data_IF_360188084465
#
_entry.id   IF_360188084465
#
_cell.length_a   1.000
_cell.length_b   1.000
_cell.length_c   1.000
_cell.angle_alpha   90.00
_cell.angle_beta   90.00
_cell.angle_gamma   90.00
#
_symmetry.space_group_name_H-M   'P 1'
#
loop_
_entity.id
_entity.type
_entity.pdbx_description
1 polymer ?
#
# COMPACT_ATOMS: atom_id res chain seq x y z
N UNK A 1 37.23 21.99 45.29
CA UNK A 1 36.69 20.88 45.05
C UNK A 1 37.67 21.49 43.40
N UNK A 2 38.46 20.84 42.76
CA UNK A 2 39.24 21.29 41.60
C UNK A 2 38.57 21.11 40.26
N UNK A 3 38.50 22.35 39.96
CA UNK A 3 37.77 22.86 39.10
C UNK A 3 37.92 21.53 38.03
N UNK A 4 38.81 21.09 37.19
CA UNK A 4 39.00 19.70 36.23
C UNK A 4 37.76 18.62 36.99
N UNK A 5 37.28 18.45 38.58
CA UNK A 5 36.88 17.33 38.52
C UNK A 5 35.31 17.88 38.78
N UNK A 6 35.20 18.76 38.77
CA UNK A 6 33.86 19.49 38.40
C UNK A 6 33.35 19.54 36.82
N UNK A 7 34.14 19.81 36.43
CA UNK A 7 34.15 19.58 34.48
C UNK A 7 34.01 18.12 34.57
N UNK A 8 34.64 17.23 34.76
CA UNK A 8 34.67 15.73 34.39
C UNK A 8 33.25 15.39 34.85
N UNK A 9 32.96 15.77 36.26
CA UNK A 9 31.21 15.35 37.07
C UNK A 9 30.46 15.89 35.89
N UNK A 10 30.27 16.97 35.54
CA UNK A 10 29.50 17.70 34.35
C UNK A 10 29.62 16.93 33.29
N UNK A 11 30.48 16.60 32.95
CA UNK A 11 30.28 15.84 31.76
C UNK A 11 30.05 14.36 31.67
N UNK A 12 30.48 14.05 32.28
CA UNK A 12 29.79 12.57 32.70
C UNK A 12 28.12 11.96 32.64
N UNK A 13 27.20 13.45 33.92
CA UNK A 13 26.15 13.63 34.13
C UNK A 13 25.73 14.20 32.47
N UNK A 14 25.78 14.48 31.56
CA UNK A 14 25.73 15.34 30.45
C UNK A 14 25.16 13.94 29.14
N UNK A 15 26.26 13.26 29.53
CA UNK A 15 26.48 12.49 28.91
C UNK A 15 25.68 10.94 29.55
N UNK A 16 24.86 10.63 30.64
CA UNK A 16 24.41 10.09 31.38
C UNK A 16 22.75 10.43 30.77
N UNK A 17 22.97 11.90 31.31
CA UNK A 17 21.29 12.76 30.86
C UNK A 17 21.03 12.41 29.34
N UNK A 18 21.86 12.50 28.49
CA UNK A 18 21.61 12.43 27.29
C UNK A 18 21.27 10.62 26.67
N UNK A 19 21.96 9.80 27.21
CA UNK A 19 21.82 8.46 27.12
C UNK A 19 20.32 7.77 27.89
N UNK A 20 19.76 8.52 29.15
CA UNK A 20 18.91 8.44 29.74
C UNK A 20 17.66 9.50 28.64
N UNK A 21 17.66 10.08 27.93
CA UNK A 21 17.10 10.53 26.77
C UNK A 21 16.49 10.25 25.79
N UNK A 22 17.47 9.59 25.62
CA UNK A 22 17.72 8.51 24.66
C UNK A 22 16.52 7.07 24.87
N UNK A 23 16.76 6.44 25.61
CA UNK A 23 16.01 5.72 25.86
C UNK A 23 14.85 6.04 26.60
N UNK A 24 14.21 7.20 27.18
CA UNK A 24 13.31 7.78 27.06
C UNK A 24 12.31 8.37 25.96
N UNK A 25 12.76 8.33 24.87
CA UNK A 25 12.68 9.16 23.80
C UNK A 25 12.15 7.95 22.36
N UNK A 26 12.52 6.72 23.26
CA UNK A 26 12.54 5.34 22.43
C UNK A 26 11.18 4.68 22.49
N UNK A 27 10.80 4.98 23.69
CA UNK A 27 9.27 4.70 24.46
C UNK A 27 8.50 5.83 24.34
N UNK A 28 8.54 6.92 23.41
CA UNK A 28 7.54 7.89 23.02
C UNK A 28 7.32 8.59 21.65
N UNK A 29 7.75 7.37 20.68
CA UNK A 29 7.38 7.28 19.28
C UNK A 29 6.39 6.23 19.60
N UNK A 30 5.42 5.86 19.67
CA UNK A 30 3.90 4.76 20.28
C UNK A 30 4.25 3.33 19.35
N UNK A 31 4.71 2.40 19.92
CA UNK A 31 4.44 1.24 19.85
C UNK A 31 3.44 0.83 19.48
N UNK A 32 2.57 1.02 18.90
CA UNK A 32 1.42 -0.06 18.69
C UNK A 32 2.43 -1.37 18.49
N UNK A 33 1.63 -2.06 19.29
CA UNK A 33 1.91 -3.20 19.24
C UNK A 33 1.66 -4.25 18.61
N UNK A 34 2.12 -4.34 17.30
CA UNK A 34 2.33 -5.20 15.55
C UNK A 34 2.46 -7.12 16.99
N UNK A 35 1.31 -7.12 17.43
CA UNK A 35 1.28 -8.31 18.09
C UNK A 35 1.31 -9.06 16.82
N UNK A 36 2.97 -10.01 16.51
CA UNK A 36 2.71 -11.07 15.37
C UNK A 36 1.95 -12.45 15.92
N UNK A 37 0.77 -12.24 15.07
CA UNK A 37 -0.16 -13.53 15.19
C UNK A 37 0.45 -14.44 15.21
N UNK A 38 0.23 -15.62 15.86
CA UNK A 38 0.67 -16.86 15.66
C UNK A 38 0.33 -17.46 14.02
N UNK A 39 1.30 -18.53 14.07
CA UNK A 39 0.63 -19.16 12.35
C UNK A 39 -0.59 -19.57 12.47
N UNK A 40 -1.65 -19.84 13.20
CA UNK A 40 -2.88 -20.59 13.50
C UNK A 40 -3.55 -19.11 13.57
N UNK A 41 -3.27 -18.01 14.10
CA UNK A 41 -3.92 -16.88 13.72
C UNK A 41 -4.39 -15.90 13.14
N UNK A 42 -2.82 -16.28 12.09
CA UNK A 42 -2.82 -15.74 10.86
C UNK A 42 -3.34 -16.54 9.58
N UNK A 43 -3.02 -17.88 10.14
CA UNK A 43 -4.01 -18.53 8.98
C UNK A 43 -5.69 -18.88 9.18
N UNK A 44 -6.13 -18.17 10.41
CA UNK A 44 -7.41 -17.68 10.91
C UNK A 44 -8.05 -16.19 10.36
N UNK A 45 -6.56 -15.63 10.15
CA UNK A 45 -7.20 -13.89 9.53
C UNK A 45 -7.11 -13.94 8.33
N UNK A 46 -6.27 -14.80 7.61
CA UNK A 46 -6.31 -15.72 6.04
C UNK A 46 -7.95 -15.89 5.21
N UNK A 47 -8.21 -16.33 6.45
CA UNK A 47 -9.76 -17.59 6.10
C UNK A 47 -10.48 -16.67 6.36
N UNK A 48 -10.19 -15.59 7.08
CA UNK A 48 -11.54 -14.97 7.80
C UNK A 48 -11.71 -13.58 7.12
N UNK A 49 -10.49 -13.22 6.58
CA UNK A 49 -9.97 -11.97 5.29
C UNK A 49 -9.05 -12.25 4.63
N UNK A 50 -9.59 -12.89 3.49
CA UNK A 50 -8.43 -13.44 2.39
C UNK A 50 -7.63 -12.30 1.69
N UNK A 51 -7.75 -11.09 1.74
CA UNK A 51 -7.85 -9.98 1.42
C UNK A 51 -6.31 -9.04 2.49
N UNK A 52 -6.16 -9.40 3.35
CA UNK A 52 -5.32 -8.68 4.07
C UNK A 52 -5.99 -7.86 5.26
N UNK A 53 -5.51 -7.62 6.09
CA UNK A 53 -5.70 -5.90 6.81
C UNK A 53 -6.38 -4.85 6.73
N UNK A 54 -6.09 -4.57 5.87
CA UNK A 54 -6.13 -3.59 4.83
C UNK A 54 -5.71 -1.74 5.54
N UNK A 55 -4.82 -1.98 6.50
CA UNK A 55 -3.82 -0.81 6.91
C UNK A 55 -3.81 0.37 5.04
N UNK A 56 -4.08 0.99 5.51
CA UNK A 56 -3.66 2.39 4.58
C UNK A 56 -4.46 2.29 3.51
N UNK A 57 -4.93 0.94 2.83
CA UNK A 57 -5.96 1.37 1.60
C UNK A 57 -7.42 2.50 1.93
N UNK A 58 -7.92 2.15 3.03
CA UNK A 58 -9.08 2.17 3.55
C UNK A 58 -9.50 3.35 4.72
N UNK A 59 -8.75 3.97 5.03
CA UNK A 59 -8.90 4.85 6.18
C UNK A 59 -9.61 5.68 5.87
N UNK A 60 -10.21 6.15 4.12
CA UNK A 60 -10.92 7.81 3.93
C UNK A 60 -12.45 7.07 3.51
N UNK A 61 -12.79 5.90 3.73
CA UNK A 61 -13.96 5.57 3.58
C UNK A 61 -15.15 6.09 4.94
N UNK A 62 -16.18 6.93 4.13
CA UNK A 62 -16.64 8.05 4.73
C UNK A 62 -17.98 6.77 5.57
N UNK A 63 -17.58 6.58 7.17
CA UNK A 63 -18.52 5.62 8.05
C UNK A 63 -19.99 6.37 8.56
N UNK A 64 -20.61 6.50 7.87
CA UNK A 64 -22.65 6.67 8.19
C UNK A 64 -22.39 6.79 9.43
N UNK A 65 -21.70 5.96 10.16
CA UNK A 65 -21.77 5.42 11.89
C UNK A 65 -21.05 6.26 12.46
N UNK A 66 -19.97 7.14 11.81
CA UNK A 66 -18.63 8.39 12.84
C UNK A 66 -19.22 9.64 12.62
N UNK A 67 -20.04 10.04 12.26
CA UNK A 67 -20.38 11.23 11.96
C UNK A 67 -21.86 12.24 12.71
N UNK A 68 -22.00 13.12 13.37
CA UNK A 68 -22.81 13.51 14.16
C UNK A 68 -24.12 13.57 14.01
N UNK A 69 -24.68 12.61 12.83
CA UNK A 69 -26.22 12.16 12.54
C UNK A 69 -26.05 11.23 11.32
N UNK A 70 -27.37 10.29 12.20
CA UNK A 70 -27.32 9.08 11.39
C UNK A 70 -27.85 9.18 9.86
N UNK A 71 -27.47 8.46 8.79
CA UNK A 71 -27.85 8.39 7.65
C UNK A 71 -29.41 7.85 7.08
N UNK A 72 -30.42 8.16 6.82
CA UNK A 72 -31.53 6.97 6.54
C UNK A 72 -31.02 6.02 6.09
N UNK A 73 -31.87 5.07 6.17
CA UNK A 73 -31.83 3.73 5.69
C UNK A 73 -31.78 3.84 4.10
N UNK A 74 -32.90 4.37 2.84
CA UNK A 74 -32.34 4.85 1.88
C UNK A 74 -31.03 4.86 1.49
N UNK A 75 -30.46 5.77 2.20
CA UNK A 75 -29.30 6.97 1.78
C UNK A 75 -27.85 5.37 2.16
N UNK A 76 -28.03 4.83 2.91
CA UNK A 76 -27.41 3.69 3.42
C UNK A 76 -27.41 3.15 1.85
N UNK A 77 -28.51 2.31 1.94
CA UNK A 77 -28.69 1.47 0.65
C UNK A 77 -28.10 1.74 -0.54
N UNK A 78 -28.34 2.87 -0.54
CA UNK A 78 -27.54 3.54 -2.08
C UNK A 78 -26.21 3.36 -1.79
N UNK A 79 -25.65 4.00 -0.46
CA UNK A 79 -23.78 4.05 -0.42
C UNK A 79 -23.82 2.31 -0.84
N UNK A 80 -24.47 1.51 -0.11
CA UNK A 80 -23.86 -0.12 -0.19
C UNK A 80 -23.63 -0.34 -1.29
N UNK A 81 -24.98 -0.46 -2.12
CA UNK A 81 -25.24 -0.94 -3.71
C UNK A 81 -24.05 -0.11 -4.58
N UNK A 82 -23.36 0.91 -4.09
CA UNK A 82 -22.79 1.78 -5.11
C UNK A 82 -21.32 2.06 -4.31
N UNK A 83 -20.91 0.96 -3.34
CA UNK A 83 -19.71 0.58 -2.82
C UNK A 83 -19.10 1.68 -2.18
N UNK A 84 -20.08 2.90 -1.97
CA UNK A 84 -19.22 4.47 -1.15
C UNK A 84 -19.39 3.75 0.41
N UNK A 85 -20.07 2.52 1.14
CA UNK A 85 -20.14 2.06 1.86
C UNK A 85 -19.75 0.83 1.48
N UNK A 86 -18.69 -0.01 2.36
CA UNK A 86 -18.50 -1.27 2.73
C UNK A 86 -19.23 -1.86 4.18
N UNK A 87 -20.31 -2.62 3.90
CA UNK A 87 -21.19 -3.15 5.14
C UNK A 87 -20.09 -3.41 6.47
N UNK A 88 -19.13 -4.75 5.98
CA UNK A 88 -18.49 -5.34 6.71
C UNK A 88 -17.48 -4.74 7.32
N UNK A 89 -17.25 -3.45 6.77
CA UNK A 89 -15.95 -2.98 7.48
C UNK A 89 -16.99 -1.88 8.59
N UNK A 90 -18.00 -1.56 8.57
CA UNK A 90 -18.82 -0.89 9.36
C UNK A 90 -18.96 -1.37 10.39
N UNK A 91 -19.27 -2.54 9.97
CA UNK A 91 -19.55 -3.86 11.53
C UNK A 91 -18.00 -3.80 12.08
N UNK A 92 -16.91 -3.76 11.53
CA UNK A 92 -15.85 -3.83 12.25
C UNK A 92 -14.96 -2.41 12.71
N UNK A 93 -15.96 -1.18 12.38
CA UNK A 93 -15.50 -0.29 12.80
C UNK A 93 -16.19 0.05 14.04
N UNK A 94 -17.43 -0.26 14.07
CA UNK A 94 -18.23 -0.43 15.34
C UNK A 94 -17.44 -1.52 16.35
N UNK A 95 -17.15 -2.10 15.72
CA UNK A 95 -16.24 -3.88 16.96
C UNK A 95 -15.29 -2.91 17.71
N UNK A 96 -14.41 -2.13 16.80
CA UNK A 96 -13.09 -1.49 17.29
C UNK A 96 -13.39 -0.42 18.69
N UNK A 97 -14.93 0.14 18.93
CA UNK A 97 -15.27 0.96 19.46
C UNK A 97 -16.16 0.23 20.87
N UNK A 98 -15.96 -1.04 20.69
CA UNK A 98 -16.91 -2.37 21.89
C UNK A 98 -15.54 -2.23 23.09
N UNK A 99 -15.53 -2.68 24.38
CA UNK A 99 -14.54 -2.50 25.34
C UNK A 99 -14.04 -3.81 25.17
N UNK A 100 -12.34 -3.41 25.30
CA UNK A 100 -11.31 -4.99 25.45
C UNK A 100 -11.88 -6.20 25.83
N UNK A 101 -12.89 -6.08 26.73
CA UNK A 101 -13.19 -7.05 28.00
C UNK A 101 -14.84 -7.62 27.48
N UNK A 102 -14.94 -7.20 26.22
CA UNK A 102 -16.73 -8.20 25.53
C UNK A 102 -16.01 -9.30 24.77
N UNK A 103 -16.88 -10.45 24.90
CA UNK A 103 -17.30 -10.83 24.49
C UNK A 103 -17.70 -10.70 22.87
N UNK A 104 -17.74 -11.54 21.81
CA UNK A 104 -17.91 -10.93 20.65
C UNK A 104 -19.38 -10.95 20.69
N UNK A 105 -20.48 -11.80 21.19
CA UNK A 105 -21.93 -11.48 21.01
C UNK A 105 -22.13 -10.32 22.15
N UNK A 106 -21.60 -10.32 22.86
CA UNK A 106 -21.63 -8.73 24.04
C UNK A 106 -21.39 -7.87 23.19
N UNK A 107 -20.40 -7.77 22.43
CA UNK A 107 -20.35 -6.70 21.47
C UNK A 107 -21.17 -6.04 20.38
N UNK A 108 -22.04 -7.77 19.97
CA UNK A 108 -22.75 -7.52 18.98
C UNK A 108 -24.38 -6.59 18.97
N UNK A 109 -24.50 -7.62 20.75
CA UNK A 109 -25.40 -6.96 21.13
C UNK A 109 -25.62 -5.36 21.87
N UNK A 110 -24.27 -4.65 22.20
CA UNK A 110 -23.94 -3.69 21.99
C UNK A 110 -24.03 -3.07 20.31
N UNK A 111 -23.71 -3.22 19.88
CA UNK A 111 -23.98 -2.69 18.13
C UNK A 111 -25.50 -2.70 18.39
N UNK A 112 -26.06 -3.45 18.39
CA UNK A 112 -27.50 -3.42 18.09
C UNK A 112 -28.24 -2.20 18.82
N UNK A 113 -27.81 -2.18 20.41
CA UNK A 113 -28.89 -1.43 21.39
C UNK A 113 -27.98 0.18 20.61
N UNK A 114 -27.17 0.62 19.92
CA UNK A 114 -26.75 1.76 19.30
C UNK A 114 -27.48 1.85 17.97
N UNK A 115 -27.78 1.08 17.49
CA UNK A 115 -28.74 1.41 16.33
C UNK A 115 -29.87 1.56 16.62
N UNK A 116 -30.61 1.27 18.19
CA UNK A 116 -31.64 0.91 18.26
C UNK A 116 -31.99 2.67 18.95
N UNK A 117 -31.09 3.42 19.54
CA UNK A 117 -30.90 4.80 20.16
C UNK A 117 -30.56 5.37 18.64
N UNK A 118 -30.21 5.35 18.24
CA UNK A 118 -29.55 6.16 16.59
C UNK A 118 -30.95 6.48 15.58
N UNK A 119 -31.47 5.60 15.27
CA UNK A 119 -32.31 4.95 14.55
C UNK A 119 -33.71 5.08 14.98
N UNK A 120 -34.79 5.59 14.27
CA UNK A 120 -36.21 5.88 14.28
C UNK A 120 -36.69 4.85 13.16
N UNK A 121 -37.69 4.37 13.62
CA UNK A 121 -39.07 3.28 12.91
C UNK A 121 -39.59 4.28 11.86
N UNK A 122 -39.59 3.45 10.57
CA UNK A 122 -39.39 2.79 10.15
C UNK A 122 -37.83 1.92 9.87
N UNK A 123 -36.35 3.06 9.70
CA UNK A 123 -35.70 2.59 9.13
C UNK A 123 -34.96 1.84 10.19
N UNK A 124 -34.69 2.42 11.82
CA UNK A 124 -34.13 1.24 12.68
C UNK A 124 -34.50 -0.63 12.02
N UNK A 125 -35.56 -1.13 12.05
CA UNK A 125 -35.87 -2.11 11.77
C UNK A 125 -34.90 -3.04 11.12
N UNK A 126 -34.61 -1.89 9.46
CA UNK A 126 -34.14 -2.63 8.62
C UNK A 126 -32.88 -2.44 8.43
N UNK A 127 -32.01 -0.94 9.36
CA UNK A 127 -30.57 -1.08 9.17
C UNK A 127 -30.06 -2.35 10.36
N UNK A 128 -31.02 -2.63 11.62
CA UNK A 128 -31.37 -3.81 12.76
C UNK A 128 -31.29 -5.03 11.60
N UNK A 129 -31.88 -5.19 10.88
CA UNK A 129 -32.06 -6.40 10.26
C UNK A 129 -31.17 -6.88 9.24
N UNK A 130 -29.95 -5.84 9.12
CA UNK A 130 -28.87 -6.10 8.11
C UNK A 130 -27.53 -6.71 9.08
N UNK A 131 -27.57 -5.93 10.24
CA UNK A 131 -26.29 -6.33 11.03
C UNK A 131 -26.81 -7.83 12.01
N UNK A 132 -28.27 -7.88 12.03
CA UNK A 132 -28.94 -9.55 12.64
C UNK A 132 -28.36 -10.47 11.70
N UNK A 133 -28.94 -9.88 10.32
CA UNK A 133 -28.16 -11.23 9.16
C UNK A 133 -27.49 -11.62 9.23
N UNK A 134 -26.07 -10.21 9.22
CA UNK A 134 -24.65 -10.27 9.28
C UNK A 134 -24.52 -11.34 10.24
N UNK A 135 -24.61 -10.82 10.94
CA UNK A 135 -24.02 -11.86 12.70
C UNK A 135 -24.28 -13.20 12.74
N UNK A 136 -25.88 -13.51 12.22
CA UNK A 136 -26.24 -14.56 12.01
C UNK A 136 -25.08 -15.99 10.93
N UNK A 137 -25.07 -14.87 9.97
CA UNK A 137 -23.78 -15.40 8.58
C UNK A 137 -22.76 -16.12 9.38
N UNK A 138 -22.08 -15.08 10.34
CA UNK A 138 -20.83 -15.54 10.87
C UNK A 138 -20.86 -16.31 11.77
N UNK A 139 -21.90 -16.75 12.78
CA UNK A 139 -22.18 -17.58 13.59
C UNK A 139 -21.89 -19.13 12.96
N UNK A 140 -22.91 -19.18 11.37
CA UNK A 140 -23.34 -20.54 10.70
C UNK A 140 -21.94 -20.11 9.53
N UNK A 141 -21.09 -19.28 9.25
CA UNK A 141 -19.46 -19.77 8.97
C UNK A 141 -18.97 -20.24 9.52
N UNK A 142 -18.79 -19.63 11.34
CA UNK A 142 -17.82 -20.71 11.96
C UNK A 142 -18.43 -21.90 12.51
N UNK A 143 -19.18 -22.44 12.05
CA UNK A 143 -19.95 -23.69 12.44
C UNK A 143 -19.82 -24.48 11.27
N UNK A 144 -19.84 -24.22 10.23
CA UNK A 144 -19.67 -24.75 8.79
C UNK A 144 -18.01 -25.10 8.65
N UNK A 145 -18.00 -26.67 8.81
CA UNK A 145 -16.47 -27.04 7.95
C UNK A 145 -16.01 -27.05 6.98
N UNK A 146 -14.91 -25.59 6.59
CA UNK A 146 -14.35 -25.51 5.76
C UNK A 146 -13.84 -26.51 4.74
N UNK A 147 -14.04 -26.95 3.55
CA UNK A 147 -13.09 -27.72 2.53
C UNK A 147 -11.51 -27.47 2.78
N UNK A 148 -10.97 -28.46 2.95
CA UNK A 148 -9.11 -27.95 3.14
C UNK A 148 -8.50 -28.72 1.95
N UNK A 149 -9.34 -29.20 0.78
CA UNK A 149 -8.74 -29.77 -0.29
C UNK A 149 -8.81 -28.89 -1.48
N UNK A 150 -9.90 -27.22 -0.98
CA UNK A 150 -10.17 -27.08 -2.92
C UNK A 150 -8.84 -25.76 -2.69
N UNK A 151 -9.52 -25.44 -3.73
CA UNK A 151 -8.43 -24.07 -4.82
C UNK A 151 -9.25 -22.65 -4.06
N UNK A 152 -8.47 -22.07 -3.81
CA UNK A 152 -8.80 -20.64 -3.71
C UNK A 152 -10.48 -19.91 -4.10
N UNK A 153 -10.21 -20.13 -5.50
CA UNK A 153 -11.32 -19.91 -6.15
C UNK A 153 -12.59 -20.60 -5.72
N UNK A 154 -12.29 -22.39 -5.92
CA UNK A 154 -13.35 -23.20 -5.65
C UNK A 154 -13.82 -23.08 -4.35
N UNK A 155 -13.30 -22.86 -3.01
CA UNK A 155 -13.64 -22.30 -1.87
C UNK A 155 -14.49 -21.10 -1.71
N UNK A 156 -13.91 -19.98 -2.64
CA UNK A 156 -14.25 -18.70 -2.92
C UNK A 156 -15.57 -18.77 -3.09
N UNK A 157 -16.00 -20.16 -4.38
CA UNK A 157 -17.14 -20.09 -4.37
C UNK A 157 -18.61 -20.59 -3.14
N UNK A 158 -17.95 -21.61 -2.75
CA UNK A 158 -18.28 -22.16 -1.72
C UNK A 158 -18.69 -21.26 -0.64
N UNK A 159 -17.90 -20.38 0.03
CA UNK A 159 -18.13 -19.12 0.67
C UNK A 159 -19.34 -18.17 0.20
N UNK A 160 -19.75 -17.70 -1.19
CA UNK A 160 -20.58 -17.24 -2.00
C UNK A 160 -21.87 -18.37 -1.97
N UNK A 161 -21.74 -19.39 -1.96
CA UNK A 161 -23.39 -20.42 -2.18
C UNK A 161 -23.54 -19.82 -0.43
N UNK A 162 -23.11 -20.26 0.53
CA UNK A 162 -22.96 -19.90 1.98
C UNK A 162 -23.83 -18.72 2.34
N UNK A 163 -23.41 -17.80 1.71
CA UNK A 163 -23.55 -16.43 1.96
C UNK A 163 -25.55 -16.25 1.19
N UNK A 164 -25.33 -16.58 0.19
CA UNK A 164 -26.66 -16.69 -0.62
C UNK A 164 -27.57 -17.30 0.27
N UNK A 165 -27.44 -18.68 0.58
CA UNK A 165 -28.05 -19.53 1.83
C UNK A 165 -28.73 -18.79 3.12
N UNK A 166 -27.50 -17.84 3.70
CA UNK A 166 -27.57 -17.22 4.97
C UNK A 166 -28.36 -15.60 4.79
N UNK A 167 -27.92 -15.13 4.19
CA UNK A 167 -28.47 -13.94 3.59
C UNK A 167 -29.21 -13.58 2.54
N UNK A 168 -29.34 -14.39 1.67
CA UNK A 168 -30.32 -14.32 0.76
C UNK A 168 -30.24 -13.16 -0.33
N UNK A 169 -30.59 -11.91 -0.55
CA UNK A 169 -30.82 -11.04 -1.48
C UNK A 169 -29.99 -9.47 -0.48
N UNK A 170 -29.79 -9.89 0.61
CA UNK A 170 -28.79 -9.47 1.43
C UNK A 170 -27.39 -9.48 0.85
N UNK A 171 -26.70 -10.42 0.48
CA UNK A 171 -25.59 -10.78 0.36
C UNK A 171 -24.76 -10.06 -0.86
N UNK A 172 -25.52 -9.15 -1.43
CA UNK A 172 -24.89 -8.54 -2.49
C UNK A 172 -24.91 -7.17 -1.72
N UNK A 173 -25.32 -6.93 -0.96
CA UNK A 173 -25.27 -5.42 -0.21
C UNK A 173 -23.93 -5.52 0.87
N UNK A 174 -23.66 -6.94 1.07
CA UNK A 174 -22.49 -6.98 2.30
C UNK A 174 -21.62 -7.16 1.36
N UNK A 175 -21.59 -8.12 0.86
CA UNK A 175 -19.97 -9.02 0.47
C UNK A 175 -19.88 -8.72 -1.35
N UNK A 176 -21.13 -8.02 -2.03
CA UNK A 176 -21.26 -7.55 -3.39
C UNK A 176 -19.78 -6.97 -4.28
N UNK A 177 -19.16 -5.72 -3.25
CA UNK A 177 -18.07 -5.17 -3.70
C UNK A 177 -16.69 -6.18 -3.62
N UNK A 178 -16.88 -7.17 -1.90
CA UNK A 178 -15.44 -7.98 -2.23
C UNK A 178 -15.73 -8.81 -3.27
N UNK A 179 -17.16 -9.69 -3.71
CA UNK A 179 -16.88 -10.34 -4.97
C UNK A 179 -16.61 -10.18 -6.22
N UNK A 180 -17.13 -8.81 -6.24
CA UNK A 180 -16.55 -7.91 -7.49
C UNK A 180 -15.02 -7.74 -7.77
N UNK A 181 -14.15 -7.67 -6.15
CA UNK A 181 -12.92 -7.20 -6.40
C UNK A 181 -12.04 -8.48 -6.17
N UNK A 182 -12.81 -9.88 -6.21
CA UNK A 182 -12.47 -11.17 -6.56
C UNK A 182 -12.64 -11.69 -7.85
N UNK A 183 -13.39 -11.50 -8.06
CA UNK A 183 -14.10 -11.54 -10.01
C UNK A 183 -13.03 -10.89 -10.47
N UNK A 184 -12.25 -9.43 -9.95
CA UNK A 184 -11.28 -8.82 -10.99
C UNK A 184 -10.41 -9.85 -10.99
N UNK A 185 -9.41 -9.93 -9.65
CA UNK A 185 -7.92 -10.53 -9.32
C UNK A 185 -8.30 -11.78 -10.45
N UNK A 186 -9.46 -12.45 -10.65
CA UNK A 186 -9.53 -13.50 -11.15
C UNK A 186 -8.87 -13.31 -12.70
N UNK A 187 -10.16 -12.31 -13.15
CA UNK A 187 -10.04 -11.75 -14.76
C UNK A 187 -8.89 -11.50 -15.02
N UNK A 188 -8.04 -10.19 -13.85
CA UNK A 188 -6.65 -10.26 -14.41
C UNK A 188 -6.04 -10.57 -14.95
N UNK A 189 -5.51 -11.69 -14.02
CA UNK A 189 -4.81 -12.85 -14.08
C UNK A 189 -4.36 -13.57 -15.86
N UNK A 190 -6.34 -13.78 -16.28
CA UNK A 190 -6.52 -14.27 -17.69
C UNK A 190 -6.32 -13.31 -18.75
N UNK A 191 -6.45 -11.91 -18.25
CA UNK A 191 -6.34 -10.76 -19.33
C UNK A 191 -5.17 -10.74 -19.60
N UNK A 192 -3.90 -10.75 -18.68
CA UNK A 192 -2.32 -10.24 -18.63
C UNK A 192 -2.11 -11.75 -19.67
N UNK A 193 -2.73 -12.98 -19.60
CA UNK A 193 -2.17 -13.96 -20.73
C UNK A 193 -2.55 -13.67 -22.05
N UNK A 194 -4.23 -13.34 -22.33
CA UNK A 194 -4.32 -13.67 -23.11
C UNK A 194 -4.19 -12.41 -24.26
N UNK A 195 -3.98 -10.99 -23.30
CA UNK A 195 -3.70 -9.77 -24.26
C UNK A 195 -2.24 -9.34 -24.35
N UNK A 196 -0.97 -10.41 -24.19
CA UNK A 196 0.47 -10.79 -24.21
C UNK A 196 0.75 -9.81 -25.57
N UNK A 197 -0.57 -10.20 -26.55
CA UNK A 197 0.18 -10.02 -28.34
C UNK A 197 -0.64 -8.91 -28.87
N UNK A 198 -1.58 -7.83 -28.00
CA UNK A 198 -2.21 -6.93 -28.35
C UNK A 198 -1.22 -5.56 -28.32
N UNK A 199 -1.31 -4.66 -29.11
CA UNK A 199 -1.01 -3.28 -29.12
C UNK A 199 -1.40 -2.74 -27.80
N UNK A 200 -0.48 -1.90 -27.20
CA UNK A 200 -0.93 -1.50 -25.81
C UNK A 200 -1.91 -0.77 -25.91
N UNK A 201 -2.45 0.19 -26.03
CA UNK A 201 -3.39 1.18 -26.58
C UNK A 201 -4.56 0.07 -26.05
N UNK A 202 -4.85 -0.95 -27.16
CA UNK A 202 -5.89 -1.78 -26.97
C UNK A 202 -6.03 -2.50 -25.22
N UNK A 203 -4.76 -3.02 -24.74
CA UNK A 203 -4.70 -3.71 -23.90
C UNK A 203 -4.59 -2.92 -22.35
N UNK A 204 -4.40 -1.91 -22.88
CA UNK A 204 -5.09 -0.23 -21.76
C UNK A 204 -6.46 -0.35 -21.69
N UNK A 205 -6.84 -0.12 -22.97
CA UNK A 205 -8.55 -0.28 -22.89
C UNK A 205 -9.27 -0.88 -22.52
N UNK A 206 -8.94 -2.36 -23.05
CA UNK A 206 -9.43 -3.42 -22.70
C UNK A 206 -9.54 -3.98 -21.30
N UNK A 207 -8.14 -3.60 -20.48
CA UNK A 207 -8.41 -3.77 -19.29
C UNK A 207 -9.11 -2.67 -18.39
N UNK A 208 -9.31 -1.32 -18.41
CA UNK A 208 -10.31 -0.63 -18.11
C UNK A 208 -11.64 -0.96 -18.41
N UNK A 209 -12.13 -1.63 -19.55
CA UNK A 209 -13.09 -2.08 -19.62
C UNK A 209 -13.74 -3.43 -18.73
N UNK A 210 -12.64 -3.86 -19.03
CA UNK A 210 -12.65 -5.24 -17.83
C UNK A 210 -13.11 -4.71 -16.58
N UNK A 211 -12.24 -3.71 -15.83
CA UNK A 211 -12.34 -3.16 -14.43
C UNK A 211 -13.87 -2.56 -14.24
N UNK A 212 -14.09 -2.24 -15.48
CA UNK A 212 -15.41 -1.11 -14.96
C UNK A 212 -16.88 -2.06 -15.25
N UNK A 213 -16.51 -3.59 -16.38
CA UNK A 213 -17.72 -4.49 -16.39
C UNK A 213 -17.30 -5.55 -15.09
N UNK A 214 -16.76 -5.33 -14.42
CA UNK A 214 -16.46 -6.62 -13.26
C UNK A 214 -17.00 -5.91 -11.98
N UNK A 215 -16.35 -4.50 -11.69
CA UNK A 215 -17.10 -3.57 -10.87
C UNK A 215 -18.31 -3.40 -10.62
N UNK A 216 -19.09 -2.52 -12.18
CA UNK A 216 -20.36 -2.81 -12.23
C UNK A 216 -20.55 -1.24 -11.45
N UNK A 217 -21.61 -1.48 -10.54
CA UNK A 217 -21.86 0.18 -10.21
C UNK A 217 -21.00 0.38 -8.58
N UNK A 218 -19.57 -0.64 -8.57
CA UNK A 218 -19.03 -0.68 -7.60
C UNK A 218 -17.72 0.43 -7.98
N UNK A 219 -17.85 0.47 -9.49
CA UNK A 219 -16.61 1.04 -10.20
C UNK A 219 -16.28 2.53 -9.80
N UNK A 220 -17.15 3.60 -9.47
CA UNK A 220 -17.20 5.12 -9.99
C UNK A 220 -16.51 5.02 -8.44
N UNK A 221 -16.88 4.25 -7.47
CA UNK A 221 -16.89 4.97 -5.98
C UNK A 221 -15.10 3.94 -5.90
N UNK A 222 -14.52 2.69 -6.59
CA UNK A 222 -13.56 2.09 -6.05
C UNK A 222 -12.32 3.58 -6.74
N UNK A 223 -12.69 3.91 -8.06
CA UNK A 223 -11.58 4.58 -8.89
C UNK A 223 -11.55 6.12 -8.21
N UNK A 224 -12.33 6.53 -7.54
CA UNK A 224 -12.80 7.98 -6.56
C UNK A 224 -11.75 7.39 -5.84
N UNK A 225 -11.47 6.46 -4.98
CA UNK A 225 -10.09 5.73 -3.94
C UNK A 225 -8.79 5.52 -4.37
N UNK A 226 -8.60 5.09 -5.45
CA UNK A 226 -7.34 4.61 -5.68
C UNK A 226 -6.06 5.58 -6.15
N UNK A 227 -5.31 5.44 -5.77
CA UNK A 227 -3.48 6.19 -5.82
C UNK A 227 -3.70 6.38 -7.55
N UNK A 228 -2.87 7.73 -8.00
CA UNK A 228 -2.97 7.90 -9.02
C UNK A 228 -1.89 7.32 -9.92
N UNK A 229 -0.48 6.94 -8.54
CA UNK A 229 0.44 6.25 -8.77
C UNK A 229 0.25 4.77 -9.09
N UNK A 230 -0.91 4.15 -8.52
CA UNK A 230 -1.05 2.52 -8.38
C UNK A 230 -1.76 2.50 -9.98
N UNK A 231 -2.47 3.70 -10.61
CA UNK A 231 -3.36 3.48 -11.62
C UNK A 231 -1.96 3.91 -13.24
N UNK A 232 -1.05 4.94 -12.85
CA UNK A 232 0.17 4.68 -13.33
C UNK A 232 0.97 3.67 -13.53
N UNK A 233 0.76 2.82 -12.32
CA UNK A 233 1.96 1.66 -12.75
C UNK A 233 1.39 0.85 -13.42
N UNK A 234 0.27 0.09 -13.26
CA UNK A 234 -0.66 -0.48 -13.66
C UNK A 234 -1.24 -0.14 -15.14
N UNK A 235 -0.76 0.63 -15.60
CA UNK A 235 -0.75 1.40 -17.27
C UNK A 235 0.06 1.02 -17.81
N UNK A 236 1.69 1.62 -17.14
CA UNK A 236 3.15 1.33 -17.11
C UNK A 236 3.72 -0.33 -17.80
N UNK A 237 2.95 -1.08 -16.84
CA UNK A 237 3.32 -2.66 -16.52
C UNK A 237 2.46 -3.18 -17.84
N UNK A 238 1.00 -2.36 -18.67
CA UNK A 238 0.69 -2.92 -19.77
C UNK A 238 1.49 -2.47 -20.75
N UNK A 239 1.76 -1.68 -20.41
CA UNK A 239 2.63 -0.77 -22.07
C UNK A 239 4.10 -1.08 -21.88
N UNK A 240 4.84 -2.55 -20.91
CA UNK A 240 6.00 -2.36 -20.59
C UNK A 240 6.80 -2.90 -22.12
N UNK A 241 6.39 -3.60 -23.07
CA UNK A 241 6.67 -4.48 -24.25
C UNK A 241 6.87 -2.82 -25.16
N UNK A 242 5.67 -2.39 -25.25
CA UNK A 242 6.27 -0.81 -26.39
C UNK A 242 6.75 -0.37 -25.71
N UNK A 243 6.77 0.08 -24.19
CA UNK A 243 7.92 1.47 -24.38
C UNK A 243 9.44 0.86 -23.69
N UNK A 244 9.81 -0.38 -23.55
CA UNK A 244 11.39 -1.01 -23.89
C UNK A 244 11.33 -1.42 -25.57
N UNK A 245 10.92 -1.19 -26.37
CA UNK A 245 11.16 -1.58 -28.01
C UNK A 245 11.83 -0.22 -28.43
N UNK A 246 11.01 1.16 -27.49
CA UNK A 246 11.80 2.29 -28.21
C UNK A 246 13.48 2.30 -27.02
N UNK A 247 14.34 2.37 -28.43
CA UNK A 247 15.95 2.27 -28.43
C UNK A 247 15.93 4.01 -28.40
N UNK A 248 15.68 4.83 -28.69
CA UNK A 248 16.10 6.19 -28.89
C UNK A 248 15.31 7.05 -27.37
N UNK A 249 16.40 7.61 -26.82
CA UNK A 249 16.13 7.99 -25.22
C UNK A 249 15.28 8.85 -25.35
N UNK A 250 15.34 10.16 -26.65
CA UNK A 250 14.48 11.32 -26.52
C UNK A 250 13.29 10.82 -26.74
N UNK A 251 12.58 9.67 -27.35
CA UNK A 251 11.21 8.73 -27.92
C UNK A 251 11.14 8.65 -26.36
N UNK A 252 11.97 7.78 -25.38
CA UNK A 252 11.31 6.80 -24.65
C UNK A 252 10.72 8.08 -23.42
N UNK A 253 11.60 9.09 -23.34
CA UNK A 253 11.39 9.93 -22.27
C UNK A 253 10.13 10.86 -22.68
N UNK A 254 9.81 11.00 -23.89
CA UNK A 254 8.76 11.69 -24.15
C UNK A 254 7.38 10.79 -24.26
N UNK A 255 7.61 9.78 -23.88
CA UNK A 255 6.57 8.09 -23.98
C UNK A 255 6.57 8.64 -22.58
N UNK A 256 7.06 8.68 -21.49
CA UNK A 256 7.29 8.12 -20.13
C UNK A 256 6.38 9.56 -19.84
N UNK A 257 6.56 10.59 -20.55
CA UNK A 257 6.38 12.38 -20.25
C UNK A 257 4.86 12.72 -20.30
N UNK A 258 4.37 11.59 -21.82
CA UNK A 258 2.93 11.73 -22.05
C UNK A 258 1.88 10.80 -21.24
N UNK A 259 2.67 9.77 -20.47
CA UNK A 259 1.53 9.28 -19.77
C UNK A 259 1.39 9.67 -18.09
N UNK A 260 2.66 10.53 -17.53
CA UNK A 260 2.97 11.06 -16.77
C UNK A 260 2.29 12.38 -16.67
N UNK A 261 1.70 13.36 -17.70
CA UNK A 261 0.65 13.86 -17.77
C UNK A 261 -0.67 14.09 -17.46
N UNK A 262 -0.70 12.32 -17.71
CA UNK A 262 -2.57 11.56 -17.81
C UNK A 262 -2.74 11.93 -16.71
N UNK A 263 -1.77 11.00 -15.84
CA UNK A 263 -1.83 10.90 -14.26
C UNK A 263 -1.22 11.83 -13.19
N UNK A 264 -0.17 12.76 -13.41
CA UNK A 264 0.04 13.35 -12.56
C UNK A 264 -0.16 15.05 -12.56
N UNK A 265 -0.68 15.36 -13.92
CA UNK A 265 -0.62 16.68 -14.78
C UNK A 265 0.91 17.29 -15.36
N UNK A 266 0.93 18.14 -15.50
CA UNK A 266 2.30 19.06 -16.32
C UNK A 266 3.43 19.35 -15.23
N UNK A 267 2.81 20.13 -14.37
CA UNK A 267 3.89 20.38 -13.40
C UNK A 267 4.63 19.09 -13.03
N UNK A 268 4.02 18.52 -12.65
CA UNK A 268 4.81 17.05 -11.65
C UNK A 268 5.22 16.53 -12.97
N UNK A 269 4.60 15.75 -13.83
CA UNK A 269 5.51 15.48 -14.88
C UNK A 269 6.37 15.88 -15.69
N UNK A 270 6.54 17.20 -15.58
CA UNK A 270 7.70 17.99 -15.46
C UNK A 270 9.27 18.30 -14.78
N UNK A 271 8.43 17.73 -13.20
CA UNK A 271 9.85 17.58 -12.32
C UNK A 271 10.16 16.75 -12.37
N UNK A 272 9.32 15.69 -12.84
CA UNK A 272 9.94 14.13 -12.58
C UNK A 272 10.92 13.96 -13.92
N UNK A 273 10.67 14.58 -15.20
CA UNK A 273 11.38 14.67 -16.22
C UNK A 273 12.48 15.05 -15.98
N UNK A 274 12.56 16.22 -15.40
CA UNK A 274 14.11 17.27 -14.89
C UNK A 274 14.73 16.34 -13.65
N UNK A 275 14.36 15.50 -12.65
CA UNK A 275 14.81 14.58 -11.74
C UNK A 275 15.69 13.16 -12.84
N UNK A 276 15.06 12.73 -13.28
CA UNK A 276 15.82 12.12 -14.65
C UNK A 276 16.62 12.37 -15.49
N UNK A 277 16.70 13.59 -15.49
CA UNK A 277 17.78 14.19 -16.29
C UNK A 277 18.66 14.52 -15.65
N UNK A 278 18.61 15.25 -14.50
CA UNK A 278 19.91 15.21 -13.38
C UNK A 278 20.29 13.37 -13.11
N UNK A 279 19.71 12.44 -12.96
CA UNK A 279 20.02 11.29 -12.75
C UNK A 279 21.22 11.05 -14.03
N UNK A 280 20.48 11.05 -15.23
CA UNK A 280 21.07 10.35 -16.27
C UNK A 280 22.57 11.34 -16.56
N UNK A 281 22.56 12.42 -16.24
CA UNK A 281 23.37 13.58 -16.21
C UNK A 281 25.23 12.63 -15.04
N UNK A 282 24.20 13.05 -14.50
CA UNK A 282 25.14 12.14 -12.89
C UNK A 282 25.81 10.82 -13.33
N UNK A 283 24.80 9.68 -13.65
CA UNK A 283 25.63 8.52 -14.39
C UNK A 283 26.22 8.67 -15.48
N UNK A 284 26.29 9.86 -16.47
CA UNK A 284 27.50 9.91 -17.37
C UNK A 284 28.25 10.86 -16.72
N UNK A 285 28.65 11.29 -15.14
CA UNK A 285 29.46 11.51 -14.81
C UNK A 285 30.82 10.37 -14.06
N UNK A 286 29.84 9.60 -13.32
CA UNK A 286 29.99 8.33 -13.06
C UNK A 286 30.60 7.45 -14.07
N UNK A 287 30.33 7.58 -14.81
CA UNK A 287 31.05 6.38 -16.08
C UNK A 287 31.99 7.10 -16.89
N UNK A 288 32.26 8.44 -16.69
CA UNK A 288 33.39 9.01 -17.15
C UNK A 288 34.48 8.81 -15.99
N UNK A 289 33.87 9.01 -14.55
CA UNK A 289 34.91 8.88 -14.15
C UNK A 289 35.81 7.37 -14.07
N UNK A 290 35.02 6.50 -13.73
CA UNK A 290 35.35 5.37 -13.71
C UNK A 290 36.44 4.81 -14.45
N UNK A 291 36.07 5.40 -15.74
CA UNK A 291 37.13 5.34 -17.19
C UNK A 291 38.61 6.27 -16.86
N UNK A 292 38.38 7.16 -16.34
CA UNK A 292 39.69 7.78 -15.33
C UNK A 292 40.25 7.84 -14.45
N UNK A 293 39.24 6.88 -13.42
CA UNK A 293 39.84 5.98 -12.38
C UNK A 293 41.06 4.84 -12.62
N UNK A 294 40.39 4.22 -13.90
CA UNK A 294 41.37 3.23 -14.89
C UNK A 294 42.33 3.61 -15.04
N UNK A 295 42.31 4.85 -15.97
CA UNK A 295 43.29 5.14 -16.66
C UNK A 295 44.83 5.80 -15.92
N UNK A 296 43.68 6.77 -14.67
CA UNK A 296 44.83 6.90 -13.86
C UNK A 296 45.63 6.09 -12.92
N UNK A 297 45.12 4.66 -12.56
CA UNK A 297 45.50 3.38 -11.77
C UNK A 297 46.59 2.95 -12.44
N UNK A 298 46.34 2.83 -14.16
CA UNK A 298 47.28 2.76 -14.75
C UNK A 298 48.49 3.13 -15.26
N UNK A 299 48.55 4.34 -15.47
CA UNK A 299 49.60 5.05 -15.08
C UNK A 299 50.31 5.31 -14.36
N UNK A 300 50.00 5.22 -12.78
CA UNK A 300 50.18 5.80 -11.99
C UNK A 300 50.62 4.79 -10.86
N UNK A 301 50.83 3.57 -11.03
CA UNK A 301 50.82 1.92 -10.89
C UNK A 301 52.29 2.59 -9.53
N UNK A 302 52.88 3.22 -9.30
CA UNK A 302 54.42 3.55 -8.27
C UNK A 302 53.92 4.63 -7.53
N UNK A 303 52.41 4.86 -7.37
CA UNK A 303 52.21 6.11 -6.29
C UNK A 303 52.27 5.21 -4.61
N UNK A 304 52.35 5.77 -3.69
CA UNK A 304 52.35 5.11 -2.43
C UNK A 304 50.35 5.34 -2.04
N UNK A 305 49.85 4.13 -1.42
CA UNK A 305 48.56 4.25 -1.07
C UNK A 305 47.40 5.59 -0.96
N UNK A 306 48.26 5.88 -0.21
CA UNK A 306 47.74 7.57 0.83
C UNK A 306 47.72 8.52 -0.73
N UNK A 307 48.74 8.79 -1.23
CA UNK A 307 48.62 9.07 -2.41
C UNK A 307 47.78 8.83 -4.01
N UNK A 308 48.05 7.82 -4.15
CA UNK A 308 46.89 7.45 -4.95
C UNK A 308 45.42 7.86 -4.28
N UNK A 309 45.35 7.58 -3.39
CA UNK A 309 43.17 8.12 -2.85
C UNK A 309 43.35 8.99 -2.49
N UNK A 310 43.94 10.34 -2.27
CA UNK A 310 44.53 11.51 -2.37
C UNK A 310 43.64 12.22 -3.69
N UNK A 311 44.42 11.57 -4.76
CA UNK A 311 44.55 12.00 -6.05
C UNK A 311 42.66 11.55 -6.57
N UNK A 312 42.80 10.40 -6.39
CA UNK A 312 41.46 9.92 -6.76
C UNK A 312 40.44 10.88 -6.10
N UNK A 313 40.55 10.76 -5.17
CA UNK A 313 39.38 11.90 -3.79
C UNK A 313 39.23 13.02 -5.10
N UNK A 314 40.41 13.77 -5.52
CA UNK A 314 40.37 15.16 -6.35
C UNK A 314 39.36 14.68 -7.35
N UNK A 315 40.06 13.52 -8.18
CA UNK A 315 39.30 13.10 -9.58
C UNK A 315 37.57 13.13 -9.27
N UNK A 316 37.19 12.58 -8.21
CA UNK A 316 35.80 12.08 -7.64
C UNK A 316 35.30 13.40 -8.12
N UNK A 317 35.83 14.45 -6.68
CA UNK A 317 35.17 15.91 -6.93
C UNK A 317 35.02 16.44 -8.09
N UNK A 318 36.05 16.06 -8.94
CA UNK A 318 36.19 17.25 -9.77
C UNK A 318 34.85 16.22 -11.41
N UNK A 319 34.79 15.17 -11.20
CA UNK A 319 33.57 14.73 -11.65
C UNK A 319 32.12 14.35 -11.66
N UNK A 320 32.18 14.23 -10.34
CA UNK A 320 30.93 13.84 -9.57
C UNK A 320 30.15 15.69 -9.18
N UNK A 321 31.39 16.75 -8.95
CA UNK A 321 30.86 17.84 -8.80
C UNK A 321 30.99 18.45 -7.18
N UNK A 322 31.05 17.56 -6.19
CA UNK A 322 30.79 18.16 -4.51
C UNK A 322 31.67 16.66 -4.06
N UNK A 323 32.29 17.24 -3.18
CA UNK A 323 32.97 16.34 -1.89
C UNK A 323 31.77 15.70 -1.51
N UNK A 324 30.30 15.72 -1.22
CA UNK A 324 29.28 14.81 -0.61
C UNK A 324 28.89 14.08 -1.40
N UNK A 325 28.53 14.11 -2.91
CA UNK A 325 28.71 13.09 -4.09
C UNK A 325 29.89 12.52 -4.32
N UNK A 326 31.08 12.81 -4.23
CA UNK A 326 32.74 11.54 -4.14
C UNK A 326 32.30 11.20 -3.15
N UNK A 327 32.41 11.41 -1.95
CA UNK A 327 31.80 10.35 -0.85
C UNK A 327 30.60 9.37 -0.68
N UNK A 328 29.89 9.79 -1.32
CA UNK A 328 28.31 8.88 -1.44
C UNK A 328 28.58 7.79 -2.30
N UNK A 329 29.79 8.37 -3.73
CA UNK A 329 29.79 7.06 -4.42
C UNK A 329 30.67 6.06 -4.05
N UNK A 330 31.19 6.51 -2.89
CA UNK A 330 32.58 5.39 -2.37
C UNK A 330 31.76 4.53 -1.10
N UNK A 331 30.71 5.19 -0.31
CA UNK A 331 29.88 4.67 -0.01
C UNK A 331 28.76 3.56 -0.57
N UNK A 332 28.67 3.75 -1.72
CA UNK A 332 27.93 2.46 -2.67
C UNK A 332 28.38 1.69 -3.08
N UNK A 333 29.38 2.42 -3.55
CA UNK A 333 30.69 0.89 -4.46
C UNK A 333 31.28 -0.01 -3.20
N UNK A 334 31.42 0.34 -1.72
CA UNK A 334 31.47 -0.32 -0.70
C UNK A 334 30.53 -0.81 -0.59
N UNK A 335 29.16 -1.16 -0.83
CA UNK A 335 28.25 -1.81 -0.59
C UNK A 335 27.81 -2.56 -1.61
N UNK A 336 27.91 -2.43 -2.56
CA UNK A 336 28.15 -3.41 -3.85
C UNK A 336 29.20 -4.27 -3.86
N UNK A 337 30.17 -4.07 -3.40
CA UNK A 337 31.47 -4.76 -3.17
C UNK A 337 31.50 -6.10 -1.86
N UNK A 338 30.91 -5.18 -0.95
CA UNK A 338 30.21 -6.02 0.19
C UNK A 338 29.30 -7.06 0.46
N UNK A 339 28.44 -7.26 -0.72
CA UNK A 339 27.16 -7.65 -1.49
C UNK A 339 27.41 -8.61 -2.51
N UNK A 340 28.83 -8.58 -3.02
CA UNK A 340 29.08 -9.74 -3.74
C UNK A 340 30.11 -10.56 -2.89
#
# INVERSE_FOLDING_TARGET
>A
MDFKKIIIIVVIFLIFFLGLLYFLKQDSTANQSKQSLSPEEQMTMERISPLGTGEGFWDEAISPFREDKTKPYLELLDDLKTGKINFVWEVWALRRKCKAEYTPDQCNATILAYIDAEYESPDKEKVKDLFISYFRYEEEYRKWEQPTDLSFVELYEKIKAKRRDVLNDKADLIFGMEESQVSFLEGTQNFIKQSANLPAEQRVKQFEDLKKKTYGTYYDSLVSREDKFDHYQVEMSLRDKEFNAITDPKEKEKYLNRIEIKYFGKERAGSLAEERSKESKFKESISKYELKEKDFLRENANLSAAEKEKKLKELRIQFLGSEEEADAYIRRKNIEEAGK
#
